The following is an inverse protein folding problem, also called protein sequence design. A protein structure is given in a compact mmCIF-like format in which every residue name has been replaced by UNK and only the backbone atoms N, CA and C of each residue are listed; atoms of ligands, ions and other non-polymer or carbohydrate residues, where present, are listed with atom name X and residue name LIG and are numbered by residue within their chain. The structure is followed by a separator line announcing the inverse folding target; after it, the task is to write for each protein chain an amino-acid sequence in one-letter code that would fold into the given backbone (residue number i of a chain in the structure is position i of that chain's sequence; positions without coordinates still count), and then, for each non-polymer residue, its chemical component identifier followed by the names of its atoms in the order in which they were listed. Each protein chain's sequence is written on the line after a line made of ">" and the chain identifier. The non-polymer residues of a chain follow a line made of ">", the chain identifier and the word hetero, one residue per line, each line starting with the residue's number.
data_IF_681908013438
#
_entry.id   IF_681908013438
#
_cell.length_a   1.000
_cell.length_b   1.000
_cell.length_c   1.000
_cell.angle_alpha   90.00
_cell.angle_beta   90.00
_cell.angle_gamma   90.00
#
_symmetry.space_group_name_H-M   'P 1'
#
loop_
_entity.id
_entity.type
_entity.pdbx_description
1 polymer ?
#
# COMPACT_ATOMS: atom_id res chain seq x y z
N UNK A 1 -32.38 -9.24 36.94
CA UNK A 1 -31.59 -9.93 35.66
C UNK A 1 -32.03 -9.36 34.17
N UNK A 2 -31.08 -8.59 33.81
CA UNK A 2 -30.35 -8.05 33.09
C UNK A 2 -31.67 -8.58 31.09
N UNK A 3 -32.07 -7.19 30.36
CA UNK A 3 -32.34 -7.47 29.29
C UNK A 3 -31.49 -6.73 28.79
N UNK A 4 -30.70 -7.70 27.74
CA UNK A 4 -29.32 -6.82 27.06
C UNK A 4 -29.13 -7.51 25.87
N UNK A 5 -30.28 -7.32 25.04
CA UNK A 5 -29.86 -8.35 23.15
C UNK A 5 -30.77 -7.67 22.04
N UNK A 6 -30.54 -6.30 22.54
CA UNK A 6 -31.28 -5.63 21.04
C UNK A 6 -30.68 -4.85 19.99
N UNK A 7 -29.05 -4.68 20.44
CA UNK A 7 -28.64 -3.32 19.67
C UNK A 7 -27.60 -4.14 18.73
N UNK A 8 -27.19 -5.75 18.79
CA UNK A 8 -26.48 -6.40 18.01
C UNK A 8 -27.19 -6.41 16.66
N UNK A 9 -28.42 -6.84 16.42
CA UNK A 9 -28.92 -7.22 15.13
C UNK A 9 -29.62 -6.07 14.16
N UNK A 10 -29.07 -4.53 14.24
CA UNK A 10 -29.69 -3.42 13.51
C UNK A 10 -28.16 -3.23 12.32
N UNK A 11 -27.14 -3.46 13.38
CA UNK A 11 -25.48 -3.10 12.48
C UNK A 11 -25.33 -4.42 11.97
N UNK A 12 -26.18 -5.85 12.05
CA UNK A 12 -25.91 -6.85 11.33
C UNK A 12 -26.38 -7.04 10.14
N UNK A 13 -27.76 -6.40 10.06
CA UNK A 13 -28.90 -6.44 8.73
C UNK A 13 -28.72 -4.77 8.03
N UNK A 14 -27.60 -4.17 8.55
CA UNK A 14 -27.42 -2.86 7.64
C UNK A 14 -26.43 -3.45 6.64
N UNK A 15 -25.39 -3.73 7.27
CA UNK A 15 -24.01 -4.76 6.39
C UNK A 15 -24.55 -5.77 5.73
N UNK A 16 -25.62 -6.87 6.15
CA UNK A 16 -25.88 -8.16 5.02
C UNK A 16 -26.81 -7.43 3.90
N UNK A 17 -27.82 -6.66 4.16
CA UNK A 17 -28.57 -5.50 3.16
C UNK A 17 -27.42 -4.52 2.23
N UNK A 18 -26.19 -4.10 3.24
CA UNK A 18 -25.45 -3.24 1.76
C UNK A 18 -25.08 -4.84 1.01
N UNK A 19 -24.42 -5.83 1.67
CA UNK A 19 -23.82 -6.90 0.46
C UNK A 19 -24.49 -7.65 -0.40
N UNK A 20 -26.25 -7.14 0.03
CA UNK A 20 -27.34 -8.24 -1.25
C UNK A 20 -27.67 -7.03 -1.91
N UNK A 21 -27.43 -5.81 -1.68
CA UNK A 21 -27.73 -5.46 -2.53
C UNK A 21 -26.72 -5.33 -4.05
N UNK A 22 -25.25 -4.89 -3.17
CA UNK A 22 -24.21 -4.43 -3.70
C UNK A 22 -24.12 -5.88 -5.09
N UNK A 23 -24.25 -7.06 -4.55
CA UNK A 23 -24.39 -8.44 -5.87
C UNK A 23 -25.52 -8.33 -6.46
N UNK A 24 -26.74 -7.92 -6.09
CA UNK A 24 -27.59 -7.75 -7.52
C UNK A 24 -27.18 -6.46 -8.62
N UNK A 25 -26.45 -5.63 -8.33
CA UNK A 25 -25.79 -4.93 -9.06
C UNK A 25 -24.48 -5.45 -10.11
N UNK A 26 -23.73 -6.47 -9.48
CA UNK A 26 -22.21 -7.25 -10.18
C UNK A 26 -22.77 -8.24 -10.93
N UNK A 27 -24.09 -8.67 -11.10
CA UNK A 27 -24.31 -9.56 -12.31
C UNK A 27 -24.51 -8.80 -13.60
N UNK A 28 -24.01 -7.64 -14.08
CA UNK A 28 -24.15 -6.88 -14.76
C UNK A 28 -22.90 -6.07 -14.52
N UNK A 29 -22.08 -5.68 -15.38
CA UNK A 29 -20.84 -4.97 -15.21
C UNK A 29 -21.32 -3.51 -15.16
N UNK A 30 -20.76 -3.14 -13.63
CA UNK A 30 -21.04 -1.48 -13.40
C UNK A 30 -19.94 -0.92 -12.98
N UNK A 31 -19.02 -0.85 -13.52
CA UNK A 31 -17.88 0.10 -13.54
C UNK A 31 -18.28 1.74 -13.79
N UNK A 32 -18.81 2.39 -12.85
CA UNK A 32 -20.03 3.63 -13.19
C UNK A 32 -19.30 4.81 -14.14
N UNK A 33 -20.06 4.96 -15.26
CA UNK A 33 -19.89 6.21 -16.06
C UNK A 33 -19.26 7.78 -15.51
N UNK A 34 -18.15 7.99 -16.02
CA UNK A 34 -17.56 9.24 -16.29
C UNK A 34 -17.84 9.96 -17.28
N UNK A 35 -18.54 10.92 -17.01
CA UNK A 35 -18.84 11.54 -18.49
C UNK A 35 -20.19 12.38 -18.72
N UNK A 36 -21.17 13.06 -17.79
CA UNK A 36 -22.54 13.54 -18.41
C UNK A 36 -22.24 13.55 -19.79
N UNK A 37 -22.94 12.65 -20.62
CA UNK A 37 -23.54 12.43 -22.10
C UNK A 37 -24.12 11.25 -22.47
N UNK A 38 -25.25 11.31 -22.55
CA UNK A 38 -25.85 9.78 -22.77
C UNK A 38 -25.39 8.96 -23.75
N UNK A 39 -24.65 7.75 -23.71
CA UNK A 39 -24.88 7.01 -24.32
C UNK A 39 -25.02 5.69 -23.53
N UNK A 40 -25.70 5.13 -24.34
CA UNK A 40 -25.72 3.37 -23.33
C UNK A 40 -25.07 2.54 -23.86
N UNK A 41 -23.82 2.30 -23.66
CA UNK A 41 -23.07 1.39 -23.86
C UNK A 41 -22.44 0.68 -22.95
N UNK A 42 -22.67 -0.94 -22.71
CA UNK A 42 -21.61 -1.67 -21.76
C UNK A 42 -19.70 -1.21 -22.17
N UNK A 43 -19.49 -0.73 -21.23
CA UNK A 43 -18.15 -0.44 -21.70
C UNK A 43 -17.01 -1.96 -21.08
N UNK A 44 -16.14 -2.35 -21.88
CA UNK A 44 -15.37 -3.20 -21.92
C UNK A 44 -14.68 -3.64 -20.53
N UNK A 45 -14.46 -4.66 -20.19
CA UNK A 45 -13.01 -4.29 -19.36
C UNK A 45 -12.21 -4.01 -19.08
N UNK A 46 -11.59 -3.69 -20.60
CA UNK A 46 -10.64 -3.33 -21.09
C UNK A 46 -10.73 -1.91 -21.35
N UNK A 47 -11.66 -1.33 -21.33
CA UNK A 47 -11.57 0.62 -21.32
C UNK A 47 -11.81 0.57 -19.95
N UNK A 48 -12.53 -0.48 -19.28
CA UNK A 48 -12.90 0.31 -17.90
C UNK A 48 -11.44 -0.08 -16.81
N UNK A 49 -10.49 -1.13 -17.11
CA UNK A 49 -8.98 -1.40 -16.63
C UNK A 49 -8.01 0.09 -17.12
N UNK A 50 -8.19 0.70 -18.65
CA UNK A 50 -7.33 1.71 -19.16
C UNK A 50 -8.11 2.85 -18.38
N UNK A 51 -9.39 3.00 -18.23
CA UNK A 51 -10.10 4.30 -17.73
C UNK A 51 -9.53 4.73 -15.91
N UNK A 52 -9.65 3.79 -15.36
CA UNK A 52 -9.20 3.11 -13.85
C UNK A 52 -7.37 3.82 -13.89
N UNK A 53 -7.18 2.49 -14.51
CA UNK A 53 -5.00 2.57 -14.60
C UNK A 53 -4.30 3.59 -15.57
N UNK A 54 -5.07 4.91 -15.47
CA UNK A 54 -4.97 6.23 -16.68
C UNK A 54 -3.57 6.36 -16.71
N UNK A 55 -2.19 6.38 -17.60
CA UNK A 55 -1.25 6.40 -17.82
C UNK A 55 -0.39 5.49 -17.12
N UNK A 56 -0.35 4.45 -16.18
CA UNK A 56 0.02 3.34 -15.81
C UNK A 56 1.44 2.60 -17.26
N UNK A 57 0.43 2.08 -18.18
CA UNK A 57 1.29 1.32 -18.89
C UNK A 57 2.23 2.28 -19.71
N UNK A 58 2.80 3.79 -19.59
CA UNK A 58 3.73 4.16 -20.21
C UNK A 58 4.74 4.09 -19.56
N UNK A 59 6.07 4.02 -20.29
CA UNK A 59 7.47 3.80 -20.39
C UNK A 59 7.68 2.94 -19.20
N UNK A 60 7.39 1.89 -18.42
CA UNK A 60 7.50 1.18 -17.45
C UNK A 60 9.21 0.66 -18.49
N UNK A 61 9.76 0.10 -17.55
CA UNK A 61 11.29 -0.47 -17.98
C UNK A 61 11.17 -2.11 -17.88
N UNK A 62 11.43 -2.85 -18.98
CA UNK A 62 11.29 -4.31 -19.18
C UNK A 62 12.12 -4.43 -17.64
N UNK A 63 11.38 -5.85 -16.72
CA UNK A 63 12.70 -6.60 -15.57
C UNK A 63 13.59 -7.59 -16.09
N UNK A 64 14.66 -7.82 -15.71
CA UNK A 64 15.76 -8.67 -16.79
C UNK A 64 15.05 -10.15 -16.11
N UNK A 65 15.40 -11.09 -16.75
CA UNK A 65 14.67 -12.38 -17.11
C UNK A 65 15.23 -13.07 -15.29
N UNK A 66 16.29 -12.60 -14.89
CA UNK A 66 17.20 -13.21 -13.64
C UNK A 66 16.77 -11.93 -12.12
N UNK A 67 16.05 -11.10 -12.77
CA UNK A 67 15.30 -10.70 -11.90
C UNK A 67 15.08 -11.09 -10.27
N UNK A 68 15.37 -10.71 -8.76
CA UNK A 68 14.60 -11.78 -7.95
C UNK A 68 13.42 -11.31 -7.98
N UNK A 69 12.29 -12.47 -7.34
CA UNK A 69 11.47 -12.71 -7.45
C UNK A 69 10.66 -13.40 -6.39
N UNK A 70 9.52 -12.85 -5.44
CA UNK A 70 9.00 -13.71 -4.47
C UNK A 70 7.55 -13.54 -5.35
N UNK A 71 6.91 -15.10 -5.57
CA UNK A 71 6.25 -15.24 -6.61
C UNK A 71 4.69 -16.17 -5.58
N UNK A 72 3.51 -15.27 -5.30
CA UNK A 72 2.62 -15.94 -4.94
C UNK A 72 1.46 -15.86 -5.90
N UNK A 73 1.28 -15.58 -7.19
CA UNK A 73 0.58 -16.33 -8.11
C UNK A 73 0.04 -17.52 -8.11
N UNK A 74 0.75 -18.55 -8.02
CA UNK A 74 0.24 -20.01 -8.23
C UNK A 74 -0.08 -20.64 -6.79
N UNK A 75 -0.17 -22.14 -7.12
CA UNK A 75 -0.43 -23.09 -5.60
C UNK A 75 0.65 -22.97 -4.71
N UNK A 76 0.97 -21.57 -3.96
CA UNK A 76 1.80 -21.59 -2.89
C UNK A 76 3.05 -20.77 -3.19
N UNK A 77 4.18 -20.24 -2.50
CA UNK A 77 5.09 -19.48 -2.66
C UNK A 77 6.42 -20.37 -3.43
N UNK A 78 6.89 -19.16 -4.64
CA UNK A 78 7.85 -19.91 -4.92
C UNK A 78 9.02 -18.35 -4.88
N UNK A 79 10.28 -18.72 -5.46
CA UNK A 79 10.85 -17.62 -6.14
C UNK A 79 11.56 -17.96 -7.32
N UNK A 80 11.87 -16.84 -7.78
CA UNK A 80 12.61 -16.71 -9.25
C UNK A 80 14.00 -16.25 -9.34
N UNK A 81 14.82 -15.74 -9.85
CA UNK A 81 16.17 -15.39 -9.83
C UNK A 81 16.96 -15.97 -8.74
N UNK A 82 18.07 -14.96 -8.24
CA UNK A 82 18.63 -15.49 -6.80
C UNK A 82 18.72 -14.50 -5.76
N UNK A 83 18.00 -15.39 -5.12
CA UNK A 83 17.14 -14.16 -3.96
C UNK A 83 18.95 -14.08 -3.41
N UNK A 84 18.86 -12.33 -2.88
CA UNK A 84 19.83 -11.98 -2.17
C UNK A 84 20.32 -12.40 -0.88
N UNK A 85 21.25 -12.64 -0.98
CA UNK A 85 22.01 -13.27 0.38
C UNK A 85 23.42 -12.60 0.75
N UNK A 86 23.50 -12.21 2.41
CA UNK A 86 24.72 -11.59 2.70
C UNK A 86 24.71 -10.04 1.72
N UNK A 87 23.57 -9.57 1.70
CA UNK A 87 23.29 -8.01 1.37
C UNK A 87 22.78 -7.37 2.78
N UNK A 88 23.98 -5.98 2.20
CA UNK A 88 23.53 -5.47 3.61
C UNK A 88 22.56 -4.54 3.79
N UNK A 89 21.52 -4.51 3.01
CA UNK A 89 20.22 -4.20 2.65
C UNK A 89 19.53 -4.75 1.60
N UNK A 90 18.02 -5.27 1.50
CA UNK A 90 17.17 -5.54 0.95
C UNK A 90 15.75 -4.76 0.72
N UNK A 91 15.26 -4.57 -0.40
CA UNK A 91 14.05 -4.04 -0.36
C UNK A 91 13.03 -5.33 -1.44
N UNK A 92 11.99 -5.43 -0.90
CA UNK A 92 10.70 -5.60 -1.38
C UNK A 92 9.92 -5.00 -1.33
N UNK A 93 9.34 -5.27 -3.20
CA UNK A 93 8.30 -4.17 -3.80
C UNK A 93 7.10 -4.97 -4.14
N UNK A 94 6.02 -4.64 -3.17
CA UNK A 94 4.64 -5.03 -3.43
C UNK A 94 3.88 -4.46 -4.32
N UNK A 95 3.35 -4.75 -5.72
CA UNK A 95 2.52 -4.48 -6.53
C UNK A 95 0.96 -3.65 -6.12
N UNK A 96 0.45 -3.26 -7.23
CA UNK A 96 -1.25 -2.68 -6.74
C UNK A 96 -2.15 -3.81 -7.29
N UNK A 97 -3.71 -3.44 -7.63
CA UNK A 97 -4.40 -4.36 -8.04
C UNK A 97 -4.25 -4.28 -9.73
N UNK A 98 -4.97 -5.18 -10.36
CA UNK A 98 -4.75 -5.16 -12.08
C UNK A 98 -3.59 -5.14 -12.88
N UNK A 99 -2.15 -5.72 -12.51
CA UNK A 99 -0.98 -5.68 -12.41
C UNK A 99 -0.71 -6.07 -14.31
N UNK A 100 -1.57 -7.02 -14.76
CA UNK A 100 -1.58 -7.32 -16.12
C UNK A 100 -1.87 -6.17 -16.69
N UNK A 101 -2.37 -5.40 -16.56
CA UNK A 101 -2.91 -3.54 -16.94
C UNK A 101 -2.39 -2.38 -16.21
N UNK A 102 -1.32 -2.93 -15.54
CA UNK A 102 -0.26 -1.73 -15.25
C UNK A 102 1.30 -2.02 -15.65
N UNK A 103 1.64 -2.94 -16.43
CA UNK A 103 2.51 -3.01 -17.16
C UNK A 103 3.10 -4.24 -16.40
N UNK A 104 2.96 -4.88 -15.09
CA UNK A 104 3.15 -6.05 -14.98
C UNK A 104 3.94 -5.54 -13.25
N UNK A 105 3.15 -6.62 -12.24
CA UNK A 105 4.49 -6.38 -10.76
C UNK A 105 6.14 -6.37 -11.06
N UNK A 106 6.55 -7.13 -11.45
CA UNK A 106 8.15 -7.11 -11.96
C UNK A 106 8.62 -5.60 -12.76
N UNK A 107 8.08 -5.67 -13.77
CA UNK A 107 8.38 -4.07 -14.12
C UNK A 107 8.64 -2.50 -13.35
N UNK A 108 7.32 -2.72 -12.74
CA UNK A 108 7.23 -1.98 -11.68
C UNK A 108 8.14 -1.81 -10.83
N UNK A 109 8.71 -2.94 -10.20
CA UNK A 109 9.87 -3.06 -9.02
C UNK A 109 11.04 -2.73 -9.83
N UNK A 110 11.10 -3.33 -10.96
CA UNK A 110 12.17 -2.47 -11.66
C UNK A 110 12.09 -1.02 -11.47
N UNK A 111 11.59 -0.66 -12.03
CA UNK A 111 11.23 1.10 -12.13
C UNK A 111 11.55 1.85 -10.73
N UNK A 112 10.75 1.07 -9.47
CA UNK A 112 11.21 1.58 -8.59
C UNK A 112 13.27 1.19 -8.16
N UNK A 113 13.09 0.14 -8.84
CA UNK A 113 14.66 -0.26 -8.45
C UNK A 113 15.80 1.07 -9.29
N UNK A 114 15.21 1.48 -11.10
CA UNK A 114 15.69 2.36 -11.17
C UNK A 114 15.26 3.70 -10.93
N UNK A 115 14.62 4.06 -9.91
CA UNK A 115 14.24 5.36 -9.27
C UNK A 115 15.19 5.31 -7.82
N UNK A 116 15.39 4.03 -7.39
CA UNK A 116 16.20 4.18 -6.24
C UNK A 116 17.52 4.54 -6.55
N UNK A 117 18.22 4.02 -7.40
CA UNK A 117 19.51 3.47 -8.09
C UNK A 117 19.71 5.34 -8.77
N UNK A 118 18.85 5.93 -9.13
CA UNK A 118 18.90 7.39 -9.58
C UNK A 118 18.99 8.30 -8.50
N UNK A 119 18.30 8.18 -7.24
CA UNK A 119 18.91 8.43 -5.84
C UNK A 119 19.82 8.09 -4.93
N UNK A 120 20.52 7.67 -5.56
CA UNK A 120 21.94 7.03 -5.09
C UNK A 120 21.30 5.91 -4.13
N UNK A 121 20.80 5.31 -3.97
CA UNK A 121 20.09 3.71 -3.21
C UNK A 121 20.18 2.47 -3.92
N UNK A 122 21.29 1.81 -4.10
CA UNK A 122 21.70 0.47 -4.74
C UNK A 122 21.35 -0.42 -4.15
N UNK A 123 20.35 -0.69 -3.00
CA UNK A 123 20.08 -1.46 -2.74
C UNK A 123 19.26 -2.77 -3.66
N UNK A 124 19.58 -4.05 -3.47
CA UNK A 124 18.82 -4.87 -4.71
C UNK A 124 17.14 -5.07 -4.23
N UNK A 125 16.36 -4.99 -5.33
CA UNK A 125 14.64 -5.00 -5.08
C UNK A 125 14.14 -6.38 -5.65
N UNK A 126 13.38 -6.79 -4.69
CA UNK A 126 12.79 -7.72 -4.54
C UNK A 126 11.67 -7.95 -5.52
N UNK A 127 10.87 -8.63 -6.48
CA UNK A 127 9.04 -7.85 -6.46
C UNK A 127 8.43 -9.13 -5.60
N UNK A 128 7.73 -8.91 -5.10
CA UNK A 128 6.74 -9.84 -4.64
C UNK A 128 5.01 -9.87 -5.81
N UNK A 129 4.80 -10.65 -6.10
CA UNK A 129 4.12 -11.00 -7.11
C UNK A 129 2.79 -11.51 -6.31
N UNK A 130 1.66 -11.18 -6.50
CA UNK A 130 0.41 -11.71 -6.04
C UNK A 130 -0.61 -11.71 -7.21
N UNK A 131 -1.79 -12.81 -6.87
CA UNK A 131 -2.42 -12.25 -7.92
C UNK A 131 -3.78 -11.60 -7.60
N UNK A 132 -3.39 -10.37 -8.74
CA UNK A 132 -3.99 -9.01 -8.68
C UNK A 132 -4.87 -9.09 -9.47
N UNK A 133 -4.77 -9.87 -10.69
CA UNK A 133 -5.76 -9.51 -11.99
C UNK A 133 -7.62 -9.92 -11.55
N UNK A 134 -8.20 -9.38 -10.72
CA UNK A 134 -9.55 -10.04 -10.84
C UNK A 134 -10.39 -8.50 -10.66
N UNK A 135 -11.96 -8.64 -11.16
CA UNK A 135 -12.21 -7.25 -11.33
C UNK A 135 -13.21 -7.23 -10.19
N UNK A 136 -12.89 -8.52 -9.21
CA UNK A 136 -14.05 -8.06 -8.21
C UNK A 136 -13.05 -7.40 -6.47
N UNK A 137 -13.15 -6.13 -6.87
CA UNK A 137 -12.46 -5.06 -5.74
C UNK A 137 -12.37 -6.10 -4.41
N UNK A 138 -13.49 -6.29 -3.83
CA UNK A 138 -13.56 -7.18 -2.60
C UNK A 138 -12.86 -8.18 -2.98
N UNK A 139 -13.17 -8.87 -3.86
CA UNK A 139 -11.81 -10.28 -3.72
C UNK A 139 -10.23 -9.56 -3.90
N UNK A 140 -10.15 -8.41 -4.46
CA UNK A 140 -8.92 -7.84 -4.67
C UNK A 140 -8.39 -7.45 -2.87
N UNK A 141 -9.53 -7.08 -2.27
CA UNK A 141 -8.65 -6.69 -1.15
C UNK A 141 -8.25 -7.55 -0.51
N UNK A 142 -9.44 -9.11 -0.08
CA UNK A 142 -9.07 -10.21 0.24
C UNK A 142 -7.72 -10.93 -0.05
N UNK A 143 -7.88 -11.13 -0.95
CA UNK A 143 -6.42 -11.80 -1.91
C UNK A 143 -4.65 -10.86 -1.62
N UNK A 144 -5.47 -9.67 -1.91
CA UNK A 144 -4.16 -8.97 -1.42
C UNK A 144 -3.69 -9.27 0.51
N UNK A 145 -4.44 -9.06 1.03
CA UNK A 145 -4.40 -9.50 2.27
C UNK A 145 -3.68 -10.93 2.60
N UNK A 146 -4.34 -11.72 1.93
CA UNK A 146 -3.76 -13.28 1.84
C UNK A 146 -2.33 -13.31 1.39
N UNK A 147 -2.07 -12.88 0.63
CA UNK A 147 -0.81 -12.59 0.10
C UNK A 147 -0.20 -12.19 0.82
N UNK A 148 0.00 -11.06 1.66
CA UNK A 148 0.64 -10.29 2.52
C UNK A 148 1.26 -11.17 3.54
N UNK A 149 0.09 -12.19 4.34
CA UNK A 149 0.01 -12.91 5.46
C UNK A 149 1.01 -14.09 4.72
N UNK A 150 1.17 -14.51 3.42
CA UNK A 150 2.02 -15.72 3.14
C UNK A 150 3.28 -14.88 2.71
N UNK A 151 3.23 -13.61 2.73
CA UNK A 151 4.56 -13.54 2.41
C UNK A 151 5.25 -13.15 3.92
N UNK A 152 4.36 -12.69 4.60
CA UNK A 152 5.51 -12.80 6.47
C UNK A 152 6.00 -14.01 6.40
N UNK A 153 4.77 -15.10 6.70
CA UNK A 153 5.97 -16.26 6.54
C UNK A 153 6.85 -17.06 6.04
N UNK A 154 7.13 -15.91 4.59
CA UNK A 154 8.30 -16.53 4.24
C UNK A 154 9.52 -15.29 4.37
N UNK A 155 9.29 -14.22 4.59
CA UNK A 155 10.13 -13.15 5.03
C UNK A 155 10.71 -13.49 6.71
N UNK A 156 9.96 -14.27 7.23
CA UNK A 156 10.57 -14.27 8.72
C UNK A 156 11.71 -15.55 8.16
N UNK A 157 11.52 -16.68 7.20
CA UNK A 157 12.03 -17.43 6.88
C UNK A 157 13.40 -16.74 6.58
N UNK A 158 13.56 -16.04 5.64
CA UNK A 158 14.31 -15.12 4.86
C UNK A 158 15.33 -14.08 5.79
N UNK A 159 14.70 -13.26 6.75
CA UNK A 159 15.18 -12.72 7.72
C UNK A 159 16.05 -13.48 8.98
N UNK A 160 15.50 -14.50 9.23
CA UNK A 160 16.31 -15.81 10.32
C UNK A 160 17.37 -16.68 9.46
N UNK A 161 17.10 -16.68 8.09
CA UNK A 161 18.67 -16.98 7.42
C UNK A 161 19.84 -15.81 6.73
N UNK A 162 19.15 -14.49 6.63
CA UNK A 162 19.88 -13.22 6.83
C UNK A 162 19.37 -12.19 8.03
N UNK A 163 20.43 -12.53 9.49
CA UNK A 163 20.14 -11.95 10.67
C UNK A 163 21.07 -10.64 10.51
N UNK A 164 21.85 -10.17 9.51
CA UNK A 164 22.63 -9.26 10.00
C UNK A 164 21.82 -8.13 8.00
N UNK A 165 20.99 -8.68 7.33
CA UNK A 165 20.40 -7.63 6.48
C UNK A 165 19.44 -6.76 7.01
N UNK A 166 19.11 -5.42 6.73
CA UNK A 166 18.35 -4.90 6.62
C UNK A 166 17.01 -4.85 5.26
N UNK A 167 15.75 -5.03 5.94
CA UNK A 167 15.01 -5.54 5.18
C UNK A 167 13.98 -4.36 5.19
N UNK A 168 13.46 -3.61 4.10
CA UNK A 168 12.36 -2.85 4.04
C UNK A 168 11.55 -3.34 2.88
N UNK A 169 10.44 -2.58 2.96
CA UNK A 169 8.81 -3.09 2.39
C UNK A 169 8.94 -1.90 1.44
N UNK A 170 8.16 -1.68 0.17
CA UNK A 170 7.55 -0.90 -0.56
C UNK A 170 6.40 -1.50 -1.15
N UNK A 171 4.98 -0.88 -0.91
CA UNK A 171 3.45 -1.51 -1.06
C UNK A 171 2.75 -0.39 -1.79
N UNK A 172 3.04 -0.26 -3.18
CA UNK A 172 1.97 0.15 -4.12
C UNK A 172 0.19 0.08 -3.87
N UNK A 173 -0.18 0.98 -4.30
CA UNK A 173 -1.99 0.41 -4.21
C UNK A 173 -2.17 -0.13 -3.35
N UNK A 174 -2.77 -1.13 -3.84
CA UNK A 174 -3.04 -2.38 -3.11
C UNK A 174 -2.25 -3.11 -2.56
N UNK A 175 -0.71 -3.30 -3.01
CA UNK A 175 0.07 -3.36 -1.91
C UNK A 175 0.47 -3.08 -0.67
N UNK A 176 0.24 -1.72 -0.86
CA UNK A 176 0.45 -1.56 0.56
C UNK A 176 -0.61 -1.96 1.24
N UNK A 177 -1.99 -2.35 1.01
CA UNK A 177 -2.81 -3.15 2.02
C UNK A 177 -1.99 -4.47 2.56
N UNK A 178 -1.49 -5.19 1.14
CA UNK A 178 -0.79 -6.36 1.46
C UNK A 178 0.56 -6.42 2.23
N UNK A 179 1.28 -5.29 2.48
CA UNK A 179 2.00 -5.04 3.76
C UNK A 179 1.50 -4.73 4.42
N UNK A 180 0.62 -3.91 5.09
CA UNK A 180 -0.25 -3.86 6.03
C UNK A 180 -0.17 -4.83 6.75
N UNK A 181 -0.76 -5.97 5.84
CA UNK A 181 -1.47 -7.67 6.30
C UNK A 181 0.06 -8.20 7.09
N UNK A 182 0.51 -8.09 6.21
CA UNK A 182 2.25 -8.45 6.24
C UNK A 182 2.50 -8.54 7.45
N UNK A 183 2.47 -6.92 8.27
CA UNK A 183 3.31 -6.73 9.52
C UNK A 183 2.35 -7.74 10.74
N UNK A 184 0.91 -7.24 9.99
CA UNK A 184 -0.06 -8.13 11.36
C UNK A 184 0.72 -9.61 11.39
N UNK A 185 0.85 -10.02 10.26
CA UNK A 185 0.73 -11.41 10.29
C UNK A 185 2.89 -12.05 10.67
N UNK A 186 3.32 -11.15 10.44
CA UNK A 186 4.93 -10.79 11.02
C UNK A 186 4.97 -11.32 12.22
N UNK A 187 5.79 -12.44 12.67
CA UNK A 187 6.69 -12.77 13.48
C UNK A 187 7.85 -11.92 14.39
N UNK A 188 8.15 -11.74 13.37
CA UNK A 188 9.64 -10.74 13.22
C UNK A 188 9.00 -9.00 13.09
N UNK A 189 10.63 -8.41 12.77
CA UNK A 189 10.30 -6.92 12.67
C UNK A 189 11.01 -6.86 11.09
N UNK A 190 10.76 -6.03 10.53
CA UNK A 190 11.53 -5.34 9.74
C UNK A 190 11.82 -4.02 9.42
N UNK A 191 12.43 -3.47 8.93
CA UNK A 191 13.40 -2.12 9.05
C UNK A 191 12.65 -1.10 8.99
N UNK A 192 11.65 -0.75 7.53
CA UNK A 192 10.40 0.19 7.38
C UNK A 192 9.54 -0.49 6.37
N UNK A 193 8.23 -0.02 6.52
CA UNK A 193 7.44 -0.12 5.57
C UNK A 193 6.99 1.50 4.80
N UNK A 194 7.08 1.49 3.62
CA UNK A 194 6.76 2.50 2.53
C UNK A 194 5.77 2.33 1.61
N UNK A 195 4.00 2.64 2.22
CA UNK A 195 2.92 2.38 1.56
C UNK A 195 3.41 3.78 0.89
N UNK A 196 2.55 3.32 -0.57
CA UNK A 196 2.79 4.70 -1.39
C UNK A 196 1.51 4.33 -2.34
N UNK A 197 1.02 5.70 -2.11
CA UNK A 197 -0.41 5.23 -2.61
C UNK A 197 -1.39 4.51 -2.15
N UNK A 198 -0.93 4.06 -0.79
CA UNK A 198 -2.13 2.63 -0.17
C UNK A 198 -3.59 2.98 -0.37
N UNK A 199 -4.20 1.48 -1.11
CA UNK A 199 -5.27 1.24 -0.91
C UNK A 199 -6.21 0.84 0.35
N UNK A 200 -6.02 1.33 1.45
CA UNK A 200 -7.10 1.25 2.01
C UNK A 200 -8.01 2.13 2.96
N UNK A 201 -8.79 1.68 3.96
CA UNK A 201 -9.55 2.89 4.45
C UNK A 201 -8.48 2.84 5.44
N UNK A 202 -9.19 4.98 5.56
CA UNK A 202 -7.98 5.71 6.11
C UNK A 202 -7.91 4.86 8.03
N UNK A 203 -9.10 4.48 8.50
CA UNK A 203 -9.20 4.37 9.99
C UNK A 203 -8.35 2.60 10.41
N UNK A 204 -7.75 2.42 9.10
CA UNK A 204 -7.52 0.83 9.21
C UNK A 204 -6.15 0.87 10.01
N UNK A 205 -5.23 2.06 9.70
CA UNK A 205 -3.81 2.27 9.99
C UNK A 205 -3.51 2.90 11.38
N UNK A 206 -4.91 3.39 11.91
CA UNK A 206 -4.94 3.93 13.70
C UNK A 206 -4.55 2.67 14.42
N UNK A 207 -4.42 3.17 15.97
CA UNK A 207 -4.03 1.95 16.44
C UNK A 207 -5.15 1.05 17.19
N UNK A 208 -6.32 1.74 17.16
CA UNK A 208 -7.60 0.45 17.02
C UNK A 208 -8.20 -0.35 15.98
N UNK A 209 -7.44 0.20 15.05
CA UNK A 209 -7.15 -0.03 13.42
C UNK A 209 -6.91 -1.05 13.32
N UNK A 210 -7.68 -1.56 12.17
CA UNK A 210 -7.48 -3.29 11.75
C UNK A 210 -6.03 -3.99 11.24
N UNK A 211 -5.06 -2.95 11.49
CA UNK A 211 -3.87 -2.78 11.10
C UNK A 211 -3.14 -2.01 12.41
N UNK A 212 -2.94 -1.45 13.13
CA UNK A 212 -2.44 -1.00 14.22
C UNK A 212 -1.86 -1.58 15.42
N UNK A 213 -2.12 -2.81 15.60
CA UNK A 213 -1.20 -3.43 16.19
C UNK A 213 0.42 -4.26 15.66
N UNK A 214 0.06 -4.74 14.15
CA UNK A 214 0.85 -4.71 13.32
C UNK A 214 1.71 -3.64 13.11
N UNK A 215 1.27 -2.04 12.59
CA UNK A 215 2.18 -1.32 12.59
C UNK A 215 3.28 -1.09 13.66
N UNK A 216 2.59 -0.91 14.79
CA UNK A 216 2.77 -0.55 15.88
C UNK A 216 4.20 -1.43 16.24
N UNK A 217 4.21 -3.09 16.17
CA UNK A 217 5.02 -3.83 16.67
C UNK A 217 5.95 -4.69 15.48
N UNK A 218 5.57 -4.48 14.26
CA UNK A 218 6.36 -5.35 13.45
C UNK A 218 7.30 -5.01 12.41
N UNK A 219 7.54 -3.28 12.65
CA UNK A 219 8.25 -2.29 11.64
C UNK A 219 8.63 -0.87 12.57
N UNK A 220 10.00 -1.01 12.61
CA UNK A 220 10.94 0.13 13.34
C UNK A 220 10.16 1.61 12.80
N UNK A 221 9.63 1.33 11.44
CA UNK A 221 8.99 2.86 10.62
C UNK A 221 8.15 2.19 9.93
N UNK A 222 6.90 2.92 9.16
CA UNK A 222 5.90 3.00 8.53
C UNK A 222 5.42 3.87 8.22
N UNK A 223 5.84 4.73 6.60
CA UNK A 223 5.80 5.54 5.97
C UNK A 223 4.16 5.60 5.25
N UNK A 224 3.43 6.25 5.03
CA UNK A 224 2.47 6.35 4.45
C UNK A 224 2.33 7.48 3.53
N UNK A 225 2.70 7.19 2.22
CA UNK A 225 3.20 8.14 1.71
C UNK A 225 1.75 9.00 0.62
N UNK A 226 1.16 9.79 0.63
CA UNK A 226 -0.12 9.98 -0.03
C UNK A 226 0.05 11.22 -0.56
N UNK A 227 -1.14 11.05 -1.58
CA UNK A 227 -1.12 11.99 -2.86
C UNK A 227 -2.78 12.59 -3.26
N UNK A 228 -3.32 13.92 -2.64
CA UNK A 228 -4.55 14.54 -2.73
C UNK A 228 -5.15 14.47 -4.68
N UNK A 229 -3.78 14.55 -4.97
CA UNK A 229 -3.45 14.15 -6.88
C UNK A 229 -3.70 12.66 -7.42
N UNK A 230 -3.57 11.95 -6.29
CA UNK A 230 -4.20 10.48 -6.79
C UNK A 230 -5.31 10.10 -6.99
N UNK A 231 -6.15 10.76 -7.97
CA UNK A 231 -7.37 10.57 -8.59
C UNK A 231 -8.18 9.22 -8.87
N UNK A 232 -7.02 7.73 -8.34
CA UNK A 232 -7.33 6.67 -8.58
C UNK A 232 -8.21 6.42 -7.45
N UNK A 233 -6.95 6.66 -6.13
CA UNK A 233 -7.85 6.14 -4.91
C UNK A 233 -8.50 7.34 -4.44
N UNK A 234 -8.66 8.68 -4.89
CA UNK A 234 -9.46 9.52 -4.53
C UNK A 234 -10.64 8.96 -5.01
N UNK A 235 -11.04 9.06 -6.22
CA UNK A 235 -12.04 9.00 -6.80
C UNK A 235 -12.41 7.39 -7.02
N UNK A 236 -12.11 6.44 -7.30
CA UNK A 236 -12.49 4.94 -7.36
C UNK A 236 -12.49 4.40 -5.96
N UNK A 237 -12.06 4.46 -4.92
CA UNK A 237 -11.94 4.05 -4.13
C UNK A 237 -13.63 5.03 -3.19
N UNK A 238 -13.39 5.98 -3.62
CA UNK A 238 -14.91 6.82 -3.30
C UNK A 238 -16.05 6.50 -3.88
N UNK A 239 -15.60 5.61 -5.14
CA UNK A 239 -16.79 5.08 -5.65
C UNK A 239 -17.23 3.41 -5.54
N UNK A 240 -15.88 3.10 -4.28
CA UNK A 240 -16.55 1.67 -4.26
C UNK A 240 -16.80 1.38 -3.00
N UNK A 241 -16.36 2.37 -2.32
CA UNK A 241 -16.01 1.76 -1.00
C UNK A 241 -16.74 2.88 -0.16
N UNK A 242 -17.14 3.79 -1.11
CA UNK A 242 -17.96 5.60 -0.43
C UNK A 242 -17.06 6.22 0.97
N UNK A 243 -15.65 5.74 0.47
CA UNK A 243 -14.82 6.61 1.53
C UNK A 243 -13.24 6.87 0.37
N UNK A 244 -12.82 7.60 1.00
CA UNK A 244 -11.14 8.23 0.15
C UNK A 244 -10.41 7.15 0.71
N UNK A 245 -9.44 6.31 0.25
CA UNK A 245 -8.48 5.49 0.71
C UNK A 245 -7.33 6.52 1.31
N UNK A 246 -6.63 5.67 2.23
CA UNK A 246 -5.62 6.24 3.33
C UNK A 246 -4.19 7.39 2.38
N UNK A 247 -4.34 6.50 1.53
CA UNK A 247 -3.22 6.92 0.40
C UNK A 247 -3.45 7.98 -0.54
N UNK A 248 -4.82 8.63 -0.22
CA UNK A 248 -5.07 10.04 -0.59
C UNK A 248 -4.76 10.81 0.32
N UNK A 249 -5.46 10.27 1.38
CA UNK A 249 -5.99 11.81 2.88
C UNK A 249 -5.12 11.67 4.01
N UNK A 250 -4.67 10.41 4.07
CA UNK A 250 -3.80 9.87 4.89
C UNK A 250 -4.13 9.53 5.82
N UNK A 251 -4.46 8.76 7.47
CA UNK A 251 -4.91 8.40 8.04
C UNK A 251 -6.44 9.27 8.75
N UNK A 252 -6.90 8.81 9.15
CA UNK A 252 -8.37 9.59 9.84
C UNK A 252 -8.88 8.98 11.17
N UNK A 253 -7.77 8.95 11.84
CA UNK A 253 -7.97 8.41 13.63
C UNK A 253 -9.11 8.53 14.58
N UNK A 254 -10.23 9.78 14.03
CA UNK A 254 -10.92 10.77 14.59
C UNK A 254 -12.30 9.98 14.78
N UNK A 255 -12.90 9.25 15.58
CA UNK A 255 -14.02 8.09 15.53
C UNK A 255 -15.06 8.49 16.80
N UNK A 256 -15.18 9.93 16.82
CA UNK A 256 -16.10 10.42 17.49
C UNK A 256 -15.58 11.82 18.09
N UNK A 257 -17.44 11.88 19.19
CA UNK A 257 -17.23 13.04 19.70
C UNK A 257 -16.55 13.27 21.37
N UNK A 258 -15.51 12.36 21.77
CA UNK A 258 -14.97 12.03 23.13
C UNK A 258 -13.59 11.54 22.76
N UNK A 259 -13.45 11.13 21.89
CA UNK A 259 -11.65 10.41 21.66
C UNK A 259 -11.40 11.01 20.46
N UNK A 260 -10.12 11.13 20.19
CA UNK A 260 -9.13 12.13 19.28
C UNK A 260 -7.93 10.54 19.24
N UNK A 261 -8.66 9.57 18.47
CA UNK A 261 -7.81 8.11 17.82
C UNK A 261 -6.69 8.98 17.57
N UNK A 262 -5.79 8.04 17.58
CA UNK A 262 -4.28 8.39 17.00
C UNK A 262 -4.35 7.06 16.00
N UNK A 263 -2.78 7.31 15.80
CA UNK A 263 -1.76 6.13 15.25
C UNK A 263 -0.89 5.76 16.13
N UNK A 264 -0.26 4.56 15.33
CA UNK A 264 0.62 4.05 16.30
C UNK A 264 2.02 4.86 15.85
N UNK A 265 3.03 5.09 17.61
CA UNK A 265 4.33 6.20 17.09
C UNK A 265 4.77 5.76 16.07
N UNK A 266 5.13 4.08 15.59
CA UNK A 266 5.98 3.95 14.16
C UNK A 266 5.10 4.25 13.30
N UNK A 267 3.93 5.03 12.69
CA UNK A 267 3.46 5.29 11.66
C UNK A 267 3.53 6.87 11.37
N UNK A 268 3.45 6.93 9.96
CA UNK A 268 3.69 8.87 9.70
C UNK A 268 3.04 8.94 8.53
N UNK A 269 2.37 9.79 8.14
CA UNK A 269 2.06 10.25 7.29
C UNK A 269 2.57 11.29 6.40
N UNK A 270 3.23 10.96 5.25
CA UNK A 270 3.70 12.03 4.58
C UNK A 270 2.90 12.31 3.26
N UNK A 271 2.58 13.36 2.95
CA UNK A 271 2.14 14.49 1.78
C UNK A 271 3.27 14.41 0.87
N UNK A 272 3.26 13.97 -0.49
CA UNK A 272 3.54 14.29 -1.82
C UNK A 272 3.16 14.52 -2.96
N UNK A 273 2.05 15.32 -2.77
CA UNK A 273 0.79 15.90 -3.44
C UNK A 273 1.63 16.71 -4.67
N UNK A 274 2.64 17.59 -4.13
CA UNK A 274 3.48 18.23 -4.55
C UNK A 274 4.51 17.44 -5.74
N UNK A 275 4.71 16.02 -5.32
CA UNK A 275 5.62 15.51 -6.68
C UNK A 275 5.13 14.40 -7.00
N UNK A 276 3.79 13.53 -6.66
CA UNK A 276 3.13 12.67 -7.01
C UNK A 276 1.93 13.24 -7.87
N UNK A 277 1.84 13.17 -9.35
CA UNK A 277 0.26 13.89 -9.97
C UNK A 277 -0.27 12.92 -10.52
N UNK A 278 0.24 11.58 -10.69
CA UNK A 278 -0.96 10.59 -10.70
C UNK A 278 -0.48 9.23 -9.84
N UNK A 279 -1.72 8.18 -9.76
CA UNK A 279 -1.47 6.62 -8.90
C UNK A 279 0.15 6.49 -8.96
N UNK A 280 0.50 6.65 -10.45
CA UNK A 280 1.33 5.60 -10.77
C UNK A 280 2.71 6.26 -11.19
N UNK A 281 2.66 7.27 -10.43
CA UNK A 281 4.06 8.25 -10.55
C UNK A 281 4.77 7.87 -9.38
N UNK A 282 4.67 7.32 -8.13
CA UNK A 282 4.91 7.41 -7.32
C UNK A 282 6.45 6.72 -7.41
N UNK A 283 6.50 5.64 -8.08
CA UNK A 283 8.08 4.64 -7.96
C UNK A 283 8.18 5.27 -8.92
N UNK A 284 8.33 6.09 -10.42
CA UNK A 284 8.78 6.58 -11.00
C UNK A 284 10.61 6.79 -11.25
N UNK A 285 11.02 6.68 -11.99
CA UNK A 285 12.39 7.46 -12.11
C UNK A 285 12.64 8.61 -12.38
N UNK A 286 11.89 9.42 -13.19
CA UNK A 286 11.84 10.44 -14.07
C UNK A 286 10.81 11.41 -12.98
N UNK A 287 10.08 11.33 -12.35
CA UNK A 287 9.00 11.86 -11.17
C UNK A 287 8.20 10.99 -9.90
N UNK A 288 7.41 11.67 -9.18
CA UNK A 288 7.50 10.71 -8.29
C UNK A 288 8.01 11.13 -6.61
N UNK A 289 7.49 9.97 -5.83
CA UNK A 289 8.41 10.57 -4.45
C UNK A 289 9.44 9.64 -4.18
N UNK A 290 10.02 8.91 -4.53
CA UNK A 290 11.28 8.14 -4.54
C UNK A 290 12.21 9.01 -3.81
N UNK A 291 12.71 10.48 -4.19
CA UNK A 291 13.72 10.77 -3.48
C UNK A 291 13.14 10.97 -1.64
N UNK A 292 11.83 11.27 -1.83
CA UNK A 292 11.66 11.60 -0.46
C UNK A 292 11.45 10.03 0.92
N UNK A 293 11.16 9.09 -0.15
CA UNK A 293 11.37 7.54 0.29
C UNK A 293 12.56 7.48 0.80
N UNK A 294 13.72 7.72 0.01
CA UNK A 294 15.07 7.26 0.07
C UNK A 294 15.49 8.40 1.32
N UNK A 295 14.94 9.76 1.42
CA UNK A 295 15.50 10.52 2.56
C UNK A 295 14.78 10.03 3.91
N UNK A 296 14.22 8.69 4.52
CA UNK A 296 13.43 8.31 5.15
C UNK A 296 14.24 7.04 5.56
N UNK A 297 15.06 6.49 4.40
CA UNK A 297 15.82 5.21 5.21
C UNK A 297 17.04 6.12 5.93
N UNK A 298 17.39 7.03 5.61
CA UNK A 298 18.91 7.84 5.74
C UNK A 298 18.24 8.27 7.18
N UNK A 299 17.36 9.01 7.95
CA UNK A 299 16.64 9.74 8.37
C UNK A 299 16.14 8.94 9.82
N UNK A 300 16.47 7.52 9.59
CA UNK A 300 16.38 7.24 11.28
C UNK A 300 17.17 7.23 12.35
N UNK A 301 17.60 8.65 12.12
CA UNK A 301 19.00 8.54 13.64
C UNK A 301 19.30 10.57 13.10
N UNK A 302 18.42 11.03 13.18
CA UNK A 302 18.59 12.59 13.17
C UNK A 302 18.11 13.05 14.58
N UNK A 303 18.55 13.12 15.61
CA UNK A 303 18.18 13.62 17.11
C UNK A 303 17.43 14.72 16.91
N UNK A 304 16.45 14.66 18.12
CA UNK A 304 15.45 15.99 17.99
C UNK A 304 16.03 17.36 18.53
N UNK A 305 16.67 18.22 17.27
CA UNK A 305 17.19 19.71 17.92
C UNK A 305 16.39 20.00 18.77
N UNK A 306 16.84 19.30 20.32
CA UNK A 306 16.34 20.84 21.00
C UNK A 306 17.33 22.28 21.10
N UNK A 307 16.00 23.30 20.75
CA UNK A 307 16.50 24.29 20.67
C UNK A 307 16.94 24.88 22.24
N UNK A 308 18.50 24.41 22.20
CA UNK A 308 19.34 25.33 22.90
C UNK A 308 18.95 27.01 22.65
N UNK A 309 18.32 27.52 23.59
CA UNK A 309 18.31 28.55 23.63
C UNK A 309 19.76 29.11 24.09
N UNK A 310 20.20 29.59 23.19
CA UNK A 310 21.53 30.68 23.48
C UNK A 310 21.35 31.79 24.36
N UNK A 311 21.85 32.02 25.76
CA UNK A 311 21.93 32.22 26.54
C UNK A 311 22.42 33.77 25.98
N UNK A 312 21.63 34.72 25.92
CA UNK A 312 22.07 36.18 25.54
C UNK A 312 22.02 36.87 26.91
N UNK A 313 22.92 36.67 27.77
CA UNK A 313 23.35 37.78 28.69
C UNK A 313 24.07 38.98 28.11
N UNK A 314 23.88 40.11 29.01
CA UNK A 314 24.38 41.86 28.97
C UNK A 314 23.51 42.65 28.49
N UNK A 315 22.93 43.27 29.46
CA UNK A 315 22.97 44.54 29.90
C UNK A 315 21.90 44.68 31.25
#
# INVERSE_FOLDING_TARGET
>A
MTDETTHQDEQDRDSRLNRRSVLKATSAAAVGTMGLGAATGTATAEEAEEAFLGNCLADLPAAPDDAPIVDLTGEGLATRGAMPSGADEVLFYIHGWLEDASGGGENQGQALADALDANGHDAPVVSVLWDSNTLNWWAGKDAAEAAGEAFAGWLDGYTSDNPDTTVRIVGHSLGGRAAYAMLDALEGSVTSVSAIGAANDPDTVCEDGRFGDGIASSADAVYNFHSENDDIVATAYRLLEMTEGVGAVGAECDDGWFDDGSTPDTYTDVDVSDAVLNHCDYFRPDRGCVPEVVDRFDGGGAEAESEENEDDGWW
#
